data_IF_024330165272
#
_entry.id   IF_024330165272
#
_cell.length_a   1.000
_cell.length_b   1.000
_cell.length_c   1.000
_cell.angle_alpha   90.00
_cell.angle_beta   90.00
_cell.angle_gamma   90.00
#
_symmetry.space_group_name_H-M   'P 1'
#
loop_
_entity.id
_entity.type
_entity.pdbx_description
1 polymer ?
#
# COMPACT_ATOMS: atom_id res chain seq x y z
N UNK A 1 8.29 37.50 1.20
CA UNK A 1 7.29 36.87 2.08
C UNK A 1 6.80 36.92 3.80
N UNK A 2 5.61 37.92 3.49
CA UNK A 2 5.55 38.15 5.53
C UNK A 2 5.31 36.61 6.12
N UNK A 3 5.76 36.33 6.63
CA UNK A 3 5.93 34.75 7.66
C UNK A 3 5.31 35.26 9.09
N UNK A 4 4.47 36.50 9.30
CA UNK A 4 3.69 37.07 10.13
C UNK A 4 2.11 36.97 10.05
N UNK A 5 2.07 37.14 8.59
CA UNK A 5 0.61 37.14 7.85
C UNK A 5 0.17 35.84 7.35
N UNK A 6 -1.02 35.48 8.42
CA UNK A 6 -1.85 34.34 8.01
C UNK A 6 -1.85 33.84 6.35
N UNK A 7 -2.10 34.64 5.45
CA UNK A 7 -2.08 34.72 3.99
C UNK A 7 -1.16 34.20 3.16
N UNK A 8 0.16 34.80 3.52
CA UNK A 8 1.68 34.88 3.26
C UNK A 8 2.14 33.23 3.26
N UNK A 9 1.77 33.04 4.75
CA UNK A 9 2.08 31.72 5.51
C UNK A 9 1.28 30.30 4.67
N UNK A 10 -0.12 30.35 4.61
CA UNK A 10 -1.02 29.35 4.13
C UNK A 10 -0.36 28.62 2.60
N UNK A 11 0.06 29.20 1.66
CA UNK A 11 0.56 28.80 0.91
C UNK A 11 2.44 28.02 0.99
N UNK A 12 3.44 28.60 1.76
CA UNK A 12 4.09 28.09 2.07
C UNK A 12 3.75 26.58 2.69
N UNK A 13 3.16 26.88 3.59
CA UNK A 13 2.29 25.33 4.40
C UNK A 13 1.93 24.14 3.54
N UNK A 14 1.16 24.64 2.52
CA UNK A 14 0.73 24.00 1.00
C UNK A 14 1.96 22.98 0.24
N UNK A 15 2.95 24.60 0.49
CA UNK A 15 4.45 23.46 -0.46
C UNK A 15 5.27 22.48 0.55
N UNK A 16 5.26 23.07 1.52
CA UNK A 16 6.07 21.73 2.86
C UNK A 16 5.06 20.83 2.91
N UNK A 17 3.66 20.40 3.44
CA UNK A 17 2.37 19.53 3.32
C UNK A 17 2.78 18.56 1.68
N UNK A 18 2.68 19.67 0.39
CA UNK A 18 2.97 18.82 -0.82
C UNK A 18 4.09 17.92 -0.91
N UNK A 19 5.12 18.50 -0.17
CA UNK A 19 6.59 17.97 -0.43
C UNK A 19 7.15 16.51 0.30
N UNK A 20 6.25 17.10 1.58
CA UNK A 20 6.40 16.02 2.64
C UNK A 20 5.95 14.20 2.59
N UNK A 21 4.86 14.57 1.26
CA UNK A 21 4.24 13.18 1.05
C UNK A 21 3.49 12.24 2.38
N UNK A 22 4.18 13.40 3.59
CA UNK A 22 3.89 12.65 4.91
C UNK A 22 2.84 13.34 6.28
N UNK A 23 2.18 12.95 7.17
CA UNK A 23 1.81 13.58 7.98
C UNK A 23 2.43 14.59 8.63
N UNK A 24 2.53 15.71 8.56
CA UNK A 24 4.02 16.47 9.36
C UNK A 24 2.82 17.34 10.95
N UNK A 25 3.56 17.10 12.00
CA UNK A 25 3.18 17.66 12.91
C UNK A 25 3.38 19.21 13.22
N UNK A 26 2.87 19.45 14.58
CA UNK A 26 3.03 20.99 14.10
C UNK A 26 4.28 21.66 14.58
N UNK A 27 4.88 21.00 15.29
CA UNK A 27 6.47 20.78 16.08
C UNK A 27 7.42 20.26 15.02
N UNK A 28 7.20 19.63 14.01
CA UNK A 28 7.94 19.52 12.66
C UNK A 28 7.88 20.02 11.76
N UNK A 29 6.58 20.85 11.57
CA UNK A 29 6.45 21.86 10.59
C UNK A 29 7.31 23.49 11.06
N UNK A 30 6.92 23.33 12.74
CA UNK A 30 7.91 24.19 13.23
C UNK A 30 9.42 24.78 13.17
N UNK A 31 9.72 23.43 13.16
CA UNK A 31 11.25 23.19 13.35
C UNK A 31 12.10 23.69 11.76
N UNK A 32 11.27 23.36 10.53
CA UNK A 32 11.76 24.33 9.42
C UNK A 32 12.01 25.95 9.17
N UNK A 33 11.28 26.95 9.81
CA UNK A 33 12.19 28.01 10.09
C UNK A 33 12.73 28.29 10.94
N UNK A 34 14.09 28.98 11.07
CA UNK A 34 15.07 29.56 11.67
C UNK A 34 14.15 30.51 12.68
N UNK A 35 15.01 30.60 13.67
CA UNK A 35 14.33 31.37 14.77
C UNK A 35 13.99 32.51 14.71
N UNK A 36 14.46 33.25 14.24
CA UNK A 36 14.09 34.78 13.68
C UNK A 36 12.91 34.69 12.70
N UNK A 37 12.28 33.93 11.80
CA UNK A 37 11.32 33.58 11.41
C UNK A 37 10.35 33.29 11.79
N UNK A 38 10.28 32.34 12.79
CA UNK A 38 9.04 31.64 13.15
C UNK A 38 8.18 32.48 13.70
N UNK A 39 7.11 31.89 12.80
CA UNK A 39 5.60 32.70 12.99
C UNK A 39 5.02 32.32 14.77
N UNK A 40 3.73 33.04 14.90
CA UNK A 40 3.71 32.44 16.32
C UNK A 40 2.65 31.65 16.27
N UNK A 41 2.39 30.47 17.26
CA UNK A 41 1.51 29.51 17.28
C UNK A 41 -0.11 29.73 16.86
N UNK A 42 -0.71 31.00 17.03
CA UNK A 42 -1.96 31.57 17.17
C UNK A 42 -2.02 31.47 15.16
N UNK A 43 -0.82 32.45 14.73
CA UNK A 43 -0.46 33.02 13.30
C UNK A 43 -0.78 31.75 12.76
N UNK A 44 0.03 30.79 12.91
CA UNK A 44 0.20 29.08 12.54
C UNK A 44 -1.16 28.47 12.18
N UNK A 45 -2.06 28.45 13.47
CA UNK A 45 -3.30 27.40 13.40
C UNK A 45 -4.14 28.78 12.73
N UNK A 46 -4.09 29.45 12.21
CA UNK A 46 -4.78 30.60 11.39
C UNK A 46 -4.55 30.28 9.80
N UNK A 47 -3.22 30.00 9.68
CA UNK A 47 -2.77 29.89 8.03
C UNK A 47 -3.32 28.37 7.81
N UNK A 48 -3.69 28.03 8.55
CA UNK A 48 -3.69 26.74 8.27
C UNK A 48 -5.43 25.96 8.38
N UNK A 49 -5.99 27.32 9.02
CA UNK A 49 -7.32 27.08 8.93
C UNK A 49 -7.70 27.79 7.64
N UNK A 50 -7.11 29.01 6.87
CA UNK A 50 -6.91 29.22 5.69
C UNK A 50 -6.82 28.44 4.21
N UNK A 51 -5.76 27.31 4.78
CA UNK A 51 -5.48 27.01 3.42
C UNK A 51 -6.79 25.64 3.61
N UNK A 52 -6.99 25.40 4.43
CA UNK A 52 -8.09 24.14 4.47
C UNK A 52 -9.39 24.93 3.82
N UNK A 53 -9.85 26.12 4.29
CA UNK A 53 -10.97 26.62 3.32
C UNK A 53 -10.56 26.73 1.92
N UNK A 54 -9.33 26.72 1.69
CA UNK A 54 -9.04 27.06 0.17
C UNK A 54 -8.60 25.93 -0.91
N UNK A 55 -8.79 24.75 0.03
CA UNK A 55 -8.80 23.59 -0.60
C UNK A 55 -10.33 23.18 -0.78
N UNK A 56 -11.46 23.99 -0.28
CA UNK A 56 -12.91 23.76 -1.01
C UNK A 56 -13.03 23.82 -2.56
N UNK A 57 -13.77 22.97 -2.70
CA UNK A 57 -13.61 22.60 -4.40
C UNK A 57 -12.52 22.03 -5.20
N UNK A 58 -11.32 21.92 -4.24
CA UNK A 58 -10.53 21.52 -5.37
C UNK A 58 -10.33 19.86 -5.13
N UNK A 59 -9.24 19.25 -5.84
CA UNK A 59 -9.54 17.64 -5.73
C UNK A 59 -8.82 16.67 -4.56
N UNK A 60 -7.69 17.61 -3.93
CA UNK A 60 -7.28 17.19 -2.69
C UNK A 60 -7.93 18.39 -1.27
N UNK A 61 -7.88 17.80 -0.24
CA UNK A 61 -8.31 18.25 1.14
C UNK A 61 -7.11 18.52 2.33
N UNK A 62 -6.93 19.44 3.14
CA UNK A 62 -6.18 18.74 4.59
C UNK A 62 -6.61 18.01 5.17
N UNK A 63 -6.32 17.16 5.51
CA UNK A 63 -6.76 16.49 7.01
C UNK A 63 -6.09 16.77 8.53
N UNK A 64 -6.30 16.80 8.66
CA UNK A 64 -5.92 16.69 10.44
C UNK A 64 -5.50 14.80 10.73
N UNK A 65 -4.80 14.33 11.14
CA UNK A 65 -4.53 12.97 11.67
C UNK A 65 -4.23 13.09 13.20
N UNK A 66 -3.92 11.73 13.50
CA UNK A 66 -3.00 11.89 14.94
C UNK A 66 -1.87 12.37 14.97
N UNK A 67 -1.36 12.20 13.85
CA UNK A 67 0.42 12.58 14.02
C UNK A 67 0.58 13.81 13.07
N UNK A 68 -0.45 14.53 12.94
CA UNK A 68 -0.42 15.77 12.43
C UNK A 68 -1.45 16.04 11.08
N UNK A 69 -0.47 17.15 10.37
CA UNK A 69 -1.48 17.38 9.11
C UNK A 69 -0.95 16.89 7.82
N UNK A 70 -1.81 16.83 6.75
CA UNK A 70 -1.21 16.11 5.30
C UNK A 70 -2.40 16.69 4.40
N UNK A 71 -2.00 16.78 2.96
CA UNK A 71 -3.08 16.92 2.35
C UNK A 71 -2.88 15.68 1.54
N UNK A 72 -4.35 15.43 0.79
CA UNK A 72 -4.99 14.41 0.85
C UNK A 72 -5.98 13.90 -0.42
N UNK A 73 -6.04 12.98 -1.60
CA UNK A 73 -7.15 13.26 -2.38
C UNK A 73 -8.06 13.30 -1.78
N UNK A 74 -8.94 13.50 -2.22
CA UNK A 74 -10.50 13.42 -1.82
C UNK A 74 -11.15 11.57 -1.97
N UNK A 75 -11.69 11.40 -1.29
CA UNK A 75 -12.55 10.11 -1.34
C UNK A 75 -13.25 9.74 -2.71
N UNK A 76 -13.83 10.84 -2.85
CA UNK A 76 -14.35 10.70 -4.36
C UNK A 76 -13.57 10.38 -5.50
N UNK A 77 -12.46 10.75 -5.69
CA UNK A 77 -11.79 10.61 -6.83
C UNK A 77 -10.85 9.38 -6.74
N UNK A 78 -10.70 8.58 -5.60
CA UNK A 78 -9.72 7.51 -5.14
C UNK A 78 -10.36 5.86 -6.36
N UNK A 79 -11.54 5.94 -6.86
CA UNK A 79 -11.31 4.83 -8.28
C UNK A 79 -10.37 5.10 -9.35
N UNK A 80 -10.23 6.40 -9.50
CA UNK A 80 -9.85 6.98 -10.95
C UNK A 80 -8.01 6.81 -10.30
N UNK A 81 -7.60 7.23 -8.92
CA UNK A 81 -6.38 7.55 -8.59
C UNK A 81 -5.65 6.17 -8.45
N UNK A 82 -6.30 5.51 -7.98
CA UNK A 82 -6.13 4.22 -7.87
C UNK A 82 -5.88 3.04 -9.37
N UNK A 83 -5.86 3.43 -10.58
CA UNK A 83 -5.55 3.41 -11.85
C UNK A 83 -3.98 3.65 -11.82
N UNK A 84 -3.25 4.84 -11.16
CA UNK A 84 -2.11 4.94 -11.48
C UNK A 84 -1.35 4.38 -11.01
N UNK A 85 -1.15 2.91 -10.03
CA UNK A 85 -0.70 2.03 -9.75
C UNK A 85 -0.50 0.76 -10.56
N UNK A 86 0.07 0.07 -11.00
CA UNK A 86 0.03 -0.98 -11.96
C UNK A 86 -0.82 -2.57 -10.99
N UNK A 87 -0.06 -2.35 -9.89
CA UNK A 87 -0.20 -3.17 -9.06
C UNK A 87 -0.87 -2.46 -8.13
N UNK A 88 -2.45 -3.54 -7.66
CA UNK A 88 -3.78 -2.73 -7.09
C UNK A 88 -2.47 -3.73 -5.54
N UNK A 89 -2.89 -2.31 -4.16
CA UNK A 89 -2.78 -2.61 -3.44
C UNK A 89 -3.76 -4.10 -2.39
N UNK A 90 -2.94 -5.25 -1.93
CA UNK A 90 -3.37 -6.45 -1.46
C UNK A 90 -4.83 -6.53 -0.76
N UNK A 91 -5.76 -6.29 -0.84
CA UNK A 91 -7.44 -6.01 -0.01
C UNK A 91 -7.06 -6.93 1.48
N UNK A 92 -7.54 -5.86 2.51
CA UNK A 92 -7.07 -6.76 4.10
C UNK A 92 -8.30 -7.77 3.68
N UNK A 93 -8.29 -8.72 4.22
CA UNK A 93 -9.39 -9.91 4.60
C UNK A 93 -10.55 -9.31 5.85
N UNK A 94 -11.81 -9.76 6.12
CA UNK A 94 -12.21 -9.53 6.61
C UNK A 94 -12.27 -9.85 8.08
N UNK A 95 -12.00 -10.89 8.43
CA UNK A 95 -11.01 -11.49 9.50
C UNK A 95 -10.21 -10.63 10.03
N UNK A 96 -9.31 -10.02 9.36
CA UNK A 96 -7.98 -9.19 9.61
C UNK A 96 -8.69 -7.87 10.08
N UNK A 97 -9.83 -7.11 9.09
CA UNK A 97 -10.55 -6.12 9.78
C UNK A 97 -11.78 -6.52 11.05
N UNK A 98 -12.25 -7.37 10.96
CA UNK A 98 -12.85 -7.77 12.40
C UNK A 98 -11.80 -8.01 13.54
N UNK A 99 -10.87 -8.55 13.28
CA UNK A 99 -9.87 -8.61 14.63
C UNK A 99 -9.46 -6.81 14.76
N UNK A 100 -8.71 -6.11 13.92
CA UNK A 100 -8.53 -4.71 14.22
C UNK A 100 -9.56 -3.67 14.95
N UNK A 101 -10.98 -4.04 14.39
CA UNK A 101 -11.92 -3.03 15.32
C UNK A 101 -12.26 -4.07 16.44
N UNK A 102 -12.65 -5.11 16.99
CA UNK A 102 -12.43 -5.33 18.12
C UNK A 102 -10.98 -5.25 18.88
N UNK A 103 -9.89 -5.18 18.59
CA UNK A 103 -8.85 -4.43 19.24
C UNK A 103 -9.45 -2.93 19.40
N UNK A 104 -9.58 -2.18 18.37
CA UNK A 104 -9.78 -0.31 18.52
C UNK A 104 -10.92 -0.09 19.53
N UNK A 105 -12.14 -0.90 19.62
CA UNK A 105 -12.98 -0.89 20.12
C UNK A 105 -12.52 -1.18 21.82
N UNK A 106 -12.09 -2.26 22.06
CA UNK A 106 -11.94 -3.28 23.49
C UNK A 106 -10.72 -2.91 24.26
N UNK A 107 -9.68 -1.78 23.69
CA UNK A 107 -8.02 -2.38 23.92
C UNK A 107 -8.50 -2.00 25.63
N UNK A 108 -7.43 -1.81 26.28
CA UNK A 108 -6.73 -3.64 25.79
C UNK A 108 -7.32 -4.88 26.22
N UNK A 109 -6.87 -5.75 25.09
CA UNK A 109 -7.08 -6.82 24.59
C UNK A 109 -6.29 -7.53 24.15
N UNK A 110 -6.61 -9.05 24.93
CA UNK A 110 -5.77 -10.52 24.56
C UNK A 110 -6.01 -11.00 23.31
N UNK A 111 -5.06 -11.93 23.13
CA UNK A 111 -5.59 -12.85 22.16
C UNK A 111 -6.72 -13.52 22.36
N UNK A 112 -7.02 -13.99 23.55
CA UNK A 112 -8.33 -14.86 23.68
C UNK A 112 -9.22 -14.40 24.26
N UNK A 113 -9.37 -12.76 24.56
CA UNK A 113 -10.39 -12.42 24.51
C UNK A 113 -11.52 -11.81 23.49
N UNK A 114 -10.34 -12.08 22.13
CA UNK A 114 -11.01 -11.87 20.41
C UNK A 114 -11.66 -13.25 20.35
N UNK A 115 -10.81 -14.22 20.65
CA UNK A 115 -11.08 -15.39 20.25
C UNK A 115 -12.52 -15.90 20.99
N UNK A 116 -12.82 -15.35 21.87
CA UNK A 116 -14.16 -15.39 22.67
C UNK A 116 -14.78 -14.61 22.03
N UNK A 117 -14.75 -13.80 21.70
CA UNK A 117 -16.00 -12.36 20.96
C UNK A 117 -16.45 -13.22 19.69
N UNK A 118 -15.15 -13.28 18.93
CA UNK A 118 -15.77 -13.97 17.46
C UNK A 118 -16.25 -15.33 17.37
N UNK A 119 -16.08 -16.22 17.95
CA UNK A 119 -16.39 -17.28 18.70
C UNK A 119 -15.11 -17.98 17.75
N UNK A 120 -14.36 -18.00 16.88
CA UNK A 120 -13.74 -18.90 15.91
C UNK A 120 -12.20 -18.36 16.95
N UNK A 121 -11.24 -19.15 16.26
CA UNK A 121 -9.78 -18.99 16.47
C UNK A 121 -9.46 -17.93 14.98
N UNK A 122 -8.27 -17.04 16.40
CA UNK A 122 -7.53 -15.88 14.94
C UNK A 122 -6.23 -16.45 14.70
N UNK A 123 -6.21 -16.40 13.46
CA UNK A 123 -4.77 -16.93 12.65
C UNK A 123 -3.55 -16.08 13.30
N UNK A 124 -2.90 -16.49 13.62
CA UNK A 124 -1.18 -15.77 14.37
C UNK A 124 -0.98 -14.89 13.47
N UNK A 125 -1.08 -15.22 11.88
CA UNK A 125 -0.51 -14.26 10.74
C UNK A 125 -1.12 -12.98 10.93
N UNK A 126 -2.25 -13.01 11.36
CA UNK A 126 -2.99 -11.88 11.19
C UNK A 126 -2.85 -10.64 12.69
N UNK A 127 -2.34 -11.45 13.30
CA UNK A 127 -1.83 -10.25 14.22
C UNK A 127 -0.52 -9.66 14.14
N UNK A 128 0.33 -10.58 13.20
CA UNK A 128 1.64 -10.34 13.54
C UNK A 128 2.03 -9.32 12.74
N UNK A 129 0.77 -9.63 11.26
CA UNK A 129 0.42 -8.56 10.07
C UNK A 129 0.46 -7.13 10.31
N UNK A 130 -0.87 -7.30 11.74
CA UNK A 130 -1.16 -5.81 12.31
C UNK A 130 -0.18 -5.53 13.08
N UNK A 131 0.89 -6.50 13.60
CA UNK A 131 1.88 -5.32 14.21
C UNK A 131 3.32 -4.93 12.99
N UNK A 132 3.63 -5.75 12.42
CA UNK A 132 4.44 -5.42 11.33
C UNK A 132 3.84 -3.86 10.39
N UNK A 133 2.68 -3.95 10.15
CA UNK A 133 2.25 -2.33 9.84
C UNK A 133 2.06 -1.38 11.19
N UNK A 134 2.02 -1.47 12.11
CA UNK A 134 2.45 -0.79 13.50
C UNK A 134 0.99 -0.08 13.43
N UNK A 135 -0.05 -1.25 13.31
CA UNK A 135 -0.98 -0.42 13.42
C UNK A 135 -1.79 -1.09 14.87
N UNK A 136 -1.27 -1.81 15.70
CA UNK A 136 -1.03 -2.52 16.47
C UNK A 136 0.32 -2.62 17.59
N UNK A 137 0.33 -3.04 18.67
CA UNK A 137 1.11 -2.74 19.75
C UNK A 137 0.67 -3.65 21.01
N UNK A 138 2.23 -4.79 21.21
CA UNK A 138 2.07 -4.79 22.81
C UNK A 138 1.96 -3.68 24.18
N UNK A 139 0.89 -3.78 24.99
CA UNK A 139 0.99 -3.03 26.04
C UNK A 139 1.09 -3.06 27.27
N UNK A 140 1.25 -4.21 27.70
CA UNK A 140 1.82 -5.45 28.04
C UNK A 140 1.06 -7.38 28.67
N UNK A 141 1.27 -7.77 29.95
CA UNK A 141 0.99 -9.01 29.66
C UNK A 141 -0.15 -9.02 30.81
N UNK A 142 -1.35 -9.42 30.75
CA UNK A 142 -2.20 -9.79 31.61
C UNK A 142 -1.74 -10.70 32.62
N UNK A 143 -1.98 -10.61 33.83
CA UNK A 143 -1.88 -11.39 35.33
C UNK A 143 -2.66 -12.53 35.48
N UNK A 144 -3.10 -13.70 34.23
CA UNK A 144 -3.90 -14.81 34.29
C UNK A 144 -2.17 -15.54 34.20
N UNK A 145 -2.83 -17.06 34.24
CA UNK A 145 -2.24 -18.33 33.68
C UNK A 145 -1.66 -18.07 32.27
N UNK A 146 -0.33 -17.81 31.70
CA UNK A 146 0.59 -18.49 30.83
C UNK A 146 0.30 -16.51 30.04
N UNK A 147 0.11 -15.63 31.37
CA UNK A 147 0.23 -14.18 30.75
C UNK A 147 0.32 -13.82 29.70
N UNK A 148 -0.80 -13.76 28.79
CA UNK A 148 -1.02 -13.30 27.24
C UNK A 148 -0.43 -12.08 27.25
N UNK A 149 -0.38 -11.61 26.05
CA UNK A 149 -0.13 -10.27 25.63
C UNK A 149 -1.43 -9.71 25.33
N UNK A 150 -1.21 -8.55 25.91
CA UNK A 150 -2.54 -7.22 25.67
C UNK A 150 -2.20 -6.52 24.20
N UNK A 151 -2.65 -6.43 23.77
CA UNK A 151 -2.85 -5.48 22.43
C UNK A 151 -3.67 -3.84 22.51
N UNK A 152 -3.24 -2.95 21.76
CA UNK A 152 -3.91 -1.98 22.06
C UNK A 152 -3.14 -0.76 20.13
N UNK A 153 -4.17 -0.21 19.93
CA UNK A 153 -3.90 0.70 18.81
C UNK A 153 -2.70 1.96 18.42
N UNK A 154 -1.94 1.97 17.56
CA UNK A 154 -1.06 3.02 17.15
C UNK A 154 -1.37 4.32 16.85
N UNK A 155 -0.94 5.42 17.03
CA UNK A 155 -0.91 6.79 16.16
C UNK A 155 -0.62 6.26 14.58
N UNK A 156 -0.14 5.39 14.23
CA UNK A 156 0.15 5.21 12.74
C UNK A 156 -1.43 4.32 12.24
N UNK A 157 -2.00 3.70 13.27
CA UNK A 157 -3.45 2.69 12.87
C UNK A 157 -4.48 4.46 12.63
N UNK A 158 -4.23 4.94 14.02
CA UNK A 158 -5.42 6.58 13.01
C UNK A 158 -5.24 7.37 12.12
N UNK A 159 -3.77 7.11 11.54
CA UNK A 159 -3.81 8.19 10.52
C UNK A 159 -3.65 7.21 9.66
N UNK A 160 -3.81 5.80 9.34
CA UNK A 160 -4.21 5.00 8.16
C UNK A 160 -5.84 5.38 8.17
N UNK A 161 -6.41 5.50 9.31
CA UNK A 161 -8.02 5.57 9.57
C UNK A 161 -8.62 7.13 9.06
N UNK A 162 -7.24 7.81 8.81
CA UNK A 162 -7.49 9.04 9.33
C UNK A 162 -8.68 10.07 10.17
N UNK A 163 -7.73 9.45 11.43
CA UNK A 163 -8.88 10.00 13.09
C UNK A 163 -7.64 10.60 13.67
N UNK A 164 -7.85 11.57 14.31
CA UNK A 164 -6.84 12.38 15.32
C UNK A 164 -6.89 11.70 16.83
N UNK A 165 -8.21 10.80 17.25
CA UNK A 165 -8.09 10.40 18.39
C UNK A 165 -9.00 9.19 18.00
N UNK A 166 -8.89 8.43 19.14
CA UNK A 166 -10.09 7.00 19.63
C UNK A 166 -11.10 7.29 19.71
N UNK A 167 -11.36 8.77 19.95
CA UNK A 167 -12.70 8.75 20.45
C UNK A 167 -13.42 9.45 18.88
N UNK A 168 -13.15 9.79 17.62
CA UNK A 168 -13.40 9.71 16.66
C UNK A 168 -13.92 8.59 16.21
N UNK A 169 -13.58 7.36 16.41
CA UNK A 169 -14.47 6.24 15.98
C UNK A 169 -15.71 6.28 16.08
N UNK A 170 -17.21 6.14 14.93
CA UNK A 170 -18.24 5.47 15.41
C UNK A 170 -18.64 4.95 16.93
N UNK A 171 -19.62 5.12 17.15
CA UNK A 171 -20.16 4.62 18.44
C UNK A 171 -20.42 3.15 17.66
N UNK A 172 -20.74 1.93 18.59
CA UNK A 172 -20.97 0.58 18.24
C UNK A 172 -22.52 0.73 17.95
N UNK A 173 -23.47 1.94 18.34
CA UNK A 173 -24.81 2.35 18.36
C UNK A 173 -25.35 1.91 16.39
N UNK A 174 -24.28 3.34 16.09
CA UNK A 174 -24.68 3.79 14.83
C UNK A 174 -23.68 2.78 13.52
N UNK A 175 -22.91 2.14 14.07
CA UNK A 175 -22.29 1.03 12.75
C UNK A 175 -23.47 -0.51 12.92
N UNK A 176 -24.63 -0.51 13.48
CA UNK A 176 -25.51 -1.28 13.16
C UNK A 176 -26.55 -0.72 12.28
N UNK A 177 -26.47 0.82 12.11
CA UNK A 177 -27.69 1.52 10.91
C UNK A 177 -26.91 1.29 9.87
N UNK A 178 -25.15 1.28 9.65
CA UNK A 178 -24.56 1.32 8.14
C UNK A 178 -25.05 -0.27 7.91
N UNK A 179 -26.06 0.12 6.92
CA UNK A 179 -25.83 -0.81 5.97
C UNK A 179 -24.87 -1.14 5.48
N UNK A 180 -24.21 -2.67 5.34
CA UNK A 180 -22.62 -2.44 4.25
C UNK A 180 -22.93 -2.53 3.00
N UNK A 181 -22.46 -1.58 2.53
CA UNK A 181 -22.63 -1.26 1.09
C UNK A 181 -22.33 -3.03 -0.15
N UNK A 182 -23.13 -3.27 -0.23
CA UNK A 182 -22.51 -4.45 -1.49
C UNK A 182 -21.72 -4.01 -1.93
N UNK A 183 -20.29 -4.19 -1.54
CA UNK A 183 -19.00 -4.77 -2.43
C UNK A 183 -18.84 -5.33 -3.21
N UNK A 184 -19.05 -4.35 -4.33
CA UNK A 184 -19.08 -5.44 -5.87
C UNK A 184 -17.83 -6.46 -5.58
N UNK A 185 -18.22 -7.76 -5.47
CA UNK A 185 -17.09 -8.96 -5.70
C UNK A 185 -16.55 -8.50 -7.13
N UNK A 186 -15.49 -8.15 -7.39
CA UNK A 186 -15.01 -8.19 -8.45
C UNK A 186 -14.38 -9.16 -8.55
N UNK A 187 -13.87 -10.15 -7.59
CA UNK A 187 -13.37 -11.51 -8.05
C UNK A 187 -14.24 -12.34 -8.51
N UNK A 188 -15.95 -11.90 -8.65
CA UNK A 188 -16.27 -12.89 -8.96
C UNK A 188 -17.55 -12.33 -10.16
N UNK A 189 -16.62 -11.07 -11.16
CA UNK A 189 -17.83 -10.19 -11.85
C UNK A 189 -17.16 -10.94 -13.38
N UNK A 190 -18.21 -11.14 -13.94
CA UNK A 190 -17.88 -12.17 -15.27
C UNK A 190 -17.61 -11.24 -16.28
N UNK A 191 -16.51 -11.71 -16.85
CA UNK A 191 -15.44 -11.18 -18.00
C UNK A 191 -16.48 -11.31 -18.97
N UNK A 192 -16.73 -10.18 -19.16
CA UNK A 192 -17.35 -9.45 -20.85
C UNK A 192 -16.92 -10.90 -21.76
N UNK A 193 -17.84 -11.29 -22.54
CA UNK A 193 -17.80 -12.10 -23.34
C UNK A 193 -17.20 -11.29 -24.70
N UNK A 194 -17.01 -9.83 -24.72
CA UNK A 194 -16.50 -9.50 -25.76
C UNK A 194 -14.89 -9.86 -25.41
N UNK A 195 -14.07 -9.82 -24.39
CA UNK A 195 -12.68 -9.99 -23.78
C UNK A 195 -12.49 -10.72 -23.75
N UNK A 196 -13.39 -12.12 -23.55
CA UNK A 196 -12.77 -13.46 -23.64
C UNK A 196 -13.08 -14.07 -25.28
N UNK A 197 -13.74 -13.36 -25.98
CA UNK A 197 -13.56 -13.78 -27.49
C UNK A 197 -12.30 -13.08 -27.90
N UNK A 198 -11.50 -12.01 -27.35
CA UNK A 198 -10.62 -11.45 -27.88
C UNK A 198 -9.71 -11.92 -27.53
N UNK A 199 -9.43 -12.70 -26.38
CA UNK A 199 -8.10 -13.58 -25.93
C UNK A 199 -8.29 -14.89 -26.42
N UNK A 200 -9.28 -15.30 -26.35
CA UNK A 200 -9.31 -16.99 -27.40
C UNK A 200 -9.05 -16.70 -28.95
N UNK A 201 -9.34 -15.72 -29.56
CA UNK A 201 -8.80 -14.94 -31.11
C UNK A 201 -7.14 -14.77 -31.11
N UNK A 202 -6.28 -14.52 -29.89
CA UNK A 202 -5.97 -13.98 -29.95
C UNK A 202 -4.63 -15.22 -29.48
N UNK A 203 -5.27 -15.85 -28.84
CA UNK A 203 -4.02 -17.55 -28.68
C UNK A 203 -3.73 -18.25 -30.18
N UNK A 204 -2.39 -18.11 -30.45
CA UNK A 204 -2.10 -19.21 -31.16
C UNK A 204 -2.64 -20.35 -30.63
N UNK A 205 -3.03 -21.33 -31.73
CA UNK A 205 -3.05 -23.15 -31.61
C UNK A 205 -1.68 -23.74 -31.55
N UNK A 206 -1.47 -23.72 -29.73
CA UNK A 206 -0.72 -24.59 -29.20
C UNK A 206 -0.86 -25.85 -29.57
N UNK A 207 0.48 -26.45 -30.40
CA UNK A 207 0.05 -27.80 -30.70
C UNK A 207 -0.17 -28.66 -29.56
N UNK A 208 -0.83 -29.63 -29.43
CA UNK A 208 -1.50 -30.20 -27.99
C UNK A 208 0.00 -30.88 -26.97
N UNK A 209 0.42 -30.19 -26.34
CA UNK A 209 1.42 -30.77 -25.75
C UNK A 209 0.73 -31.04 -24.85
N UNK A 210 0.95 -32.84 -24.97
CA UNK A 210 0.62 -34.27 -24.81
C UNK A 210 0.90 -34.34 -22.64
N UNK A 211 -0.90 -33.57 -22.21
CA UNK A 211 -0.19 -33.38 -20.38
C UNK A 211 0.39 -35.18 -20.23
N UNK A 212 1.54 -35.18 -19.68
CA UNK A 212 1.69 -36.28 -18.92
C UNK A 212 0.70 -36.50 -18.11
N UNK A 213 0.18 -36.95 -18.28
CA UNK A 213 -1.35 -37.81 -17.39
C UNK A 213 -0.57 -37.73 -16.08
N UNK A 214 -0.82 -37.16 -14.23
CA UNK A 214 -0.56 -36.75 -13.42
C UNK A 214 -0.24 -38.69 -12.78
N UNK A 215 -0.61 -39.35 -13.98
CA UNK A 215 -0.26 -41.24 -13.15
C UNK A 215 0.63 -41.26 -13.80
N UNK A 216 1.61 -40.79 -15.61
CA UNK A 216 2.82 -41.42 -15.84
C UNK A 216 3.98 -40.41 -15.02
N UNK A 217 3.18 -39.21 -14.13
CA UNK A 217 4.68 -38.64 -13.03
C UNK A 217 4.75 -39.40 -12.14
N UNK A 218 3.82 -40.28 -11.55
CA UNK A 218 3.42 -40.86 -10.60
C UNK A 218 4.26 -42.16 -10.64
N UNK A 219 4.06 -42.79 -11.95
CA UNK A 219 4.99 -44.24 -12.50
C UNK A 219 6.32 -43.59 -12.12
N UNK A 220 6.67 -42.62 -13.18
CA UNK A 220 8.14 -42.13 -12.82
C UNK A 220 8.82 -41.94 -11.88
N UNK A 221 8.62 -41.77 -10.75
CA UNK A 221 8.68 -41.32 -8.85
C UNK A 221 8.68 -42.58 -8.64
N UNK A 222 7.87 -43.24 -8.94
CA UNK A 222 7.74 -45.07 -8.01
C UNK A 222 9.29 -46.08 -8.98
N UNK A 223 9.65 -45.52 -10.07
CA UNK A 223 10.16 -45.94 -10.59
C UNK A 223 11.89 -45.34 -10.07
N UNK A 224 11.95 -44.22 -9.61
CA UNK A 224 12.85 -43.42 -9.16
C UNK A 224 13.48 -44.11 -7.58
N UNK A 225 12.04 -44.41 -6.99
CA UNK A 225 12.49 -44.91 -5.55
C UNK A 225 13.22 -46.20 -5.44
N UNK A 226 12.80 -46.80 -6.37
CA UNK A 226 13.40 -48.45 -6.45
C UNK A 226 14.96 -48.21 -6.65
N UNK A 227 15.72 -47.31 -6.50
CA UNK A 227 17.09 -47.28 -6.55
C UNK A 227 17.66 -46.17 -5.42
N UNK A 228 16.50 -46.07 -4.71
CA UNK A 228 17.24 -45.43 -3.41
C UNK A 228 17.37 -46.54 -2.46
N UNK A 229 18.58 -46.46 -1.87
CA UNK A 229 19.50 -47.83 -0.71
C UNK A 229 18.59 -47.23 0.49
N UNK A 230 17.24 -46.88 0.72
CA UNK A 230 17.50 -46.72 2.54
C UNK A 230 18.10 -47.45 3.55
N UNK A 231 19.38 -47.16 3.65
CA UNK A 231 20.11 -47.74 4.55
C UNK A 231 19.63 -46.72 6.09
N UNK A 232 18.64 -47.03 6.58
CA UNK A 232 18.14 -46.74 7.96
C UNK A 232 18.14 -47.85 8.85
N UNK A 233 19.29 -48.26 8.85
CA UNK A 233 19.71 -49.46 9.60
C UNK A 233 21.10 -49.22 10.50
N UNK A 234 21.40 -47.78 10.94
CA UNK A 234 22.40 -47.12 11.80
C UNK A 234 21.90 -45.88 12.54
N UNK A 235 20.78 -46.57 13.34
CA UNK A 235 20.34 -45.56 14.36
C UNK A 235 19.81 -46.32 15.34
N UNK A 236 19.94 -47.83 15.29
CA UNK A 236 19.43 -49.11 16.49
C UNK A 236 19.76 -49.70 16.51
N UNK A 237 21.74 -49.31 16.49
CA UNK A 237 22.25 -50.80 17.33
C UNK A 237 23.69 -49.91 18.31
N UNK A 238 23.58 -48.84 19.00
CA UNK A 238 24.49 -49.12 20.26
C UNK A 238 23.95 -49.43 21.12
N UNK A 239 23.91 -50.24 22.56
CA UNK A 239 23.43 -49.80 23.76
C UNK A 239 24.41 -49.97 24.53
N UNK A 240 25.25 -48.94 25.01
CA UNK A 240 26.06 -48.89 26.41
C UNK A 240 26.54 -47.39 26.57
N UNK A 241 26.20 -47.16 28.07
CA UNK A 241 26.40 -45.53 28.55
C UNK A 241 28.11 -45.97 28.10
N UNK A 242 28.86 -44.74 27.99
CA UNK A 242 30.53 -44.11 28.49
C UNK A 242 30.58 -44.28 29.76
N UNK A 243 31.57 -44.81 30.50
CA UNK A 243 31.52 -45.00 32.41
C UNK A 243 32.79 -42.97 32.20
N UNK A 244 32.04 -42.57 33.28
CA UNK A 244 32.78 -41.74 33.98
C UNK A 244 34.23 -41.75 34.53
N UNK A 245 35.20 -41.50 34.21
CA UNK A 245 36.44 -41.73 34.94
C UNK A 245 37.21 -40.34 34.70
N UNK A 246 37.48 -39.99 36.44
CA UNK A 246 37.73 -38.41 37.12
C UNK A 246 39.17 -38.88 37.26
N UNK A 247 40.25 -39.14 36.53
CA UNK A 247 41.84 -38.39 36.92
C UNK A 247 42.72 -38.32 36.00
N UNK A 248 43.36 -36.87 36.36
CA UNK A 248 44.63 -36.77 35.31
C UNK A 248 44.35 -35.72 34.73
N UNK A 249 44.64 -34.42 34.75
CA UNK A 249 45.55 -33.04 35.78
C UNK A 249 46.00 -32.39 34.25
N UNK A 250 46.05 -30.86 34.55
CA UNK A 250 46.89 -30.33 34.83
C UNK A 250 47.28 -29.42 33.58
N UNK A 251 46.74 -28.07 33.23
CA UNK A 251 47.43 -26.71 32.75
C UNK A 251 48.84 -26.76 32.10
N UNK A 252 49.42 -26.48 31.30
CA UNK A 252 49.72 -25.10 31.10
C UNK A 252 50.05 -24.38 29.57
N UNK A 253 49.95 -23.17 29.61
CA UNK A 253 50.36 -22.35 27.83
C UNK A 253 51.65 -22.01 27.42
N UNK A 254 52.14 -21.42 26.13
CA UNK A 254 52.75 -21.29 25.52
C UNK A 254 52.59 -19.59 25.03
N UNK A 255 52.71 -18.75 24.79
CA UNK A 255 52.91 -17.55 23.84
C UNK A 255 53.78 -16.90 23.66
N UNK A 256 53.88 -16.39 22.08
CA UNK A 256 55.21 -15.99 21.20
C UNK A 256 54.19 -14.64 20.45
N UNK A 257 54.33 -13.45 21.17
CA UNK A 257 54.29 -12.48 20.27
C UNK A 257 53.91 -12.09 18.91
N UNK A 258 52.78 -11.24 18.73
CA UNK A 258 52.73 -9.84 17.88
C UNK A 258 53.96 -9.24 16.81
N UNK A 259 54.19 -8.71 15.30
CA UNK A 259 53.13 -7.49 14.82
C UNK A 259 53.65 -8.09 12.69
N UNK A 260 53.01 -6.54 12.21
CA UNK A 260 51.96 -5.63 12.09
C UNK A 260 51.62 -6.43 10.82
N UNK A 261 50.17 -5.92 10.48
CA UNK A 261 49.41 -5.52 9.34
C UNK A 261 50.13 -4.83 8.33
N UNK A 262 50.19 -4.79 6.59
CA UNK A 262 48.98 -3.67 6.44
C UNK A 262 47.77 -3.65 5.04
N UNK A 263 46.82 -3.23 5.22
CA UNK A 263 46.01 -2.62 4.27
C UNK A 263 45.24 -3.39 3.46
N UNK A 264 44.39 -2.46 2.70
CA UNK A 264 43.54 -3.66 1.73
C UNK A 264 43.47 -3.21 0.31
N UNK A 265 43.49 -4.23 -0.37
CA UNK A 265 43.21 -4.24 -1.99
C UNK A 265 42.07 -4.65 -2.79
N UNK A 266 41.55 -3.77 -3.43
CA UNK A 266 40.86 -4.32 -4.82
C UNK A 266 39.64 -5.66 -5.12
N UNK A 267 38.89 -4.76 -4.52
CA UNK A 267 36.96 -5.22 -5.39
C UNK A 267 37.63 -5.97 -6.76
N UNK A 268 37.50 -7.47 -7.60
CA UNK A 268 37.71 -7.42 -9.34
C UNK A 268 35.72 -7.03 -9.50
N UNK A 269 36.45 -6.09 -10.80
CA UNK A 269 35.34 -6.12 -11.64
C UNK A 269 34.68 -7.09 -12.49
N UNK A 270 33.59 -6.90 -12.83
CA UNK A 270 32.85 -8.17 -13.82
C UNK A 270 33.25 -8.12 -14.97
N UNK A 271 33.57 -9.40 -16.02
CA UNK A 271 33.83 -9.38 -17.25
C UNK A 271 32.76 -8.72 -18.12
N UNK A 272 32.93 -8.24 -19.07
CA UNK A 272 32.36 -7.83 -20.85
C UNK A 272 31.85 -9.08 -21.26
N UNK A 273 30.60 -9.29 -21.35
CA UNK A 273 29.56 -10.00 -22.26
C UNK A 273 29.64 -9.42 -23.86
N UNK A 274 29.71 -9.89 -24.71
CA UNK A 274 29.78 -9.14 -26.09
C UNK A 274 28.14 -8.94 -27.02
N UNK A 275 28.19 -8.15 -27.33
CA UNK A 275 26.97 -7.73 -28.13
C UNK A 275 26.73 -8.40 -29.14
N UNK A 276 25.36 -8.84 -29.10
CA UNK A 276 25.06 -9.59 -30.37
C UNK A 276 24.32 -8.34 -31.01
N UNK A 277 24.40 -7.95 -32.09
CA UNK A 277 23.30 -6.67 -32.86
C UNK A 277 22.19 -8.21 -33.76
N UNK A 278 21.19 -7.71 -33.58
CA UNK A 278 20.35 -8.61 -33.89
C UNK A 278 18.48 -7.53 -34.47
N UNK A 279 18.99 -6.70 -35.51
CA UNK A 279 17.61 -6.20 -36.61
C UNK A 279 16.95 -4.95 -35.43
N UNK A 280 18.01 -3.71 -36.14
CA UNK A 280 16.98 -2.22 -35.95
C UNK A 280 15.89 -2.30 -36.56
N UNK A 281 15.76 -3.22 -37.82
CA UNK A 281 14.65 -2.53 -38.95
C UNK A 281 13.04 -2.65 -38.63
N UNK A 282 12.43 -3.68 -37.86
CA UNK A 282 11.13 -3.54 -37.18
C UNK A 282 10.39 -2.66 -36.22
N UNK A 283 11.21 -1.62 -35.86
CA UNK A 283 10.77 -0.74 -34.51
C UNK A 283 10.36 0.42 -35.54
N UNK A 284 10.98 0.55 -36.47
CA UNK A 284 10.65 1.91 -37.22
C UNK A 284 9.33 1.89 -37.85
N UNK A 285 9.21 0.46 -38.59
CA UNK A 285 8.11 0.56 -39.26
C UNK A 285 6.57 0.65 -38.40
N UNK A 286 6.84 -0.08 -37.05
CA UNK A 286 5.72 0.28 -36.13
C UNK A 286 5.64 1.25 -35.81
N UNK A 287 6.39 2.37 -35.43
CA UNK A 287 6.48 3.91 -34.86
C UNK A 287 5.52 4.13 -36.28
N UNK A 288 5.90 4.20 -37.55
CA UNK A 288 5.10 5.25 -38.17
C UNK A 288 4.08 4.45 -38.59
N UNK A 289 3.19 3.47 -38.50
CA UNK A 289 2.02 2.66 -38.79
C UNK A 289 1.43 3.83 -37.48
N UNK A 290 1.92 3.53 -36.19
CA UNK A 290 1.20 4.07 -35.01
C UNK A 290 1.19 5.72 -35.05
N UNK A 291 2.02 6.35 -35.52
CA UNK A 291 1.94 7.75 -35.79
C UNK A 291 0.85 8.23 -37.02
N UNK A 292 0.53 7.18 -38.07
CA UNK A 292 0.04 7.31 -38.80
C UNK A 292 -1.65 7.01 -38.59
N UNK A 293 -2.39 6.16 -37.45
CA UNK A 293 -2.99 5.94 -36.80
C UNK A 293 -3.35 6.57 -35.76
N UNK A 294 -2.85 8.01 -35.16
CA UNK A 294 -2.67 8.65 -34.01
C UNK A 294 -3.47 9.73 -35.06
N UNK A 295 -2.87 10.19 -36.23
CA UNK A 295 -3.10 10.97 -37.09
C UNK A 295 -4.65 10.89 -37.76
N UNK A 296 -4.90 9.57 -37.75
CA UNK A 296 -6.37 9.04 -38.53
C UNK A 296 -7.47 9.34 -37.58
N UNK A 297 -6.95 9.58 -35.71
CA UNK A 297 -7.93 9.96 -34.87
C UNK A 297 -7.85 11.18 -34.62
N UNK A 298 -7.28 12.23 -35.57
CA UNK A 298 -7.07 13.74 -35.14
C UNK A 298 -7.63 14.41 -36.09
N UNK A 299 -8.35 13.61 -36.81
CA UNK A 299 -9.26 14.68 -37.57
C UNK A 299 -10.49 15.07 -37.02
N UNK A 300 -10.99 16.29 -37.13
CA UNK A 300 -12.23 16.94 -36.44
C UNK A 300 -13.38 16.09 -37.19
N UNK A 301 -13.63 15.68 -35.60
CA UNK A 301 -15.50 14.68 -36.02
C UNK A 301 -16.37 16.31 -36.51
N UNK A 302 -17.13 16.07 -37.75
CA UNK A 302 -17.76 17.40 -37.63
C UNK A 302 -18.46 17.61 -36.85
N UNK A 303 -18.96 18.82 -36.21
CA UNK A 303 -20.00 18.98 -35.37
C UNK A 303 -21.71 18.17 -35.33
N UNK A 304 -21.95 18.21 -34.53
CA UNK A 304 -23.06 17.44 -34.56
C UNK A 304 -24.46 18.90 -34.92
N UNK A 305 -24.65 18.16 -36.10
CA UNK A 305 -26.34 19.28 -36.42
C UNK A 305 -27.01 19.43 -35.30
N UNK A 306 -27.29 20.44 -34.89
CA UNK A 306 -27.73 21.12 -33.45
C UNK A 306 -29.66 20.91 -33.55
N UNK A 307 -30.18 20.16 -33.78
CA UNK A 307 -31.91 20.21 -33.70
C UNK A 307 -31.89 21.49 -33.72
N UNK A 308 -33.18 21.54 -34.31
CA UNK A 308 -34.15 23.26 -34.67
C UNK A 308 -34.48 23.98 -33.09
N UNK A 309 -34.53 22.92 -32.48
CA UNK A 309 -34.96 23.34 -30.99
C UNK A 309 -33.87 23.91 -30.22
N UNK A 310 -33.08 23.28 -30.03
CA UNK A 310 -31.65 23.72 -29.16
C UNK A 310 -31.09 24.79 -30.03
N UNK A 311 -31.03 25.09 -31.19
CA UNK A 311 -30.81 26.47 -31.93
C UNK A 311 -31.79 27.87 -31.55
N UNK A 312 -32.77 26.97 -31.45
CA UNK A 312 -33.65 28.25 -31.00
C UNK A 312 -33.63 28.34 -29.16
N UNK A 313 -33.79 27.46 -29.01
CA UNK A 313 -33.17 27.61 -27.21
C UNK A 313 -31.96 28.67 -26.83
N UNK A 314 -30.78 28.63 -27.65
CA UNK A 314 -29.32 29.22 -27.60
C UNK A 314 -29.56 30.45 -28.11
N UNK A 315 -30.42 30.71 -29.43
CA UNK A 315 -30.83 32.32 -29.59
C UNK A 315 -31.64 32.85 -28.79
N UNK A 316 -32.43 32.09 -28.03
CA UNK A 316 -33.27 32.95 -26.83
C UNK A 316 -32.70 33.46 -25.75
N UNK A 317 -31.80 32.02 -25.31
CA UNK A 317 -30.57 32.43 -24.16
C UNK A 317 -29.91 34.03 -24.43
N UNK A 318 -29.39 33.89 -25.72
CA UNK A 318 -28.51 35.44 -26.17
C UNK A 318 -29.33 36.15 -26.32
N UNK A 319 -30.41 36.05 -26.21
CA UNK A 319 -31.64 37.60 -26.45
C UNK A 319 -31.73 37.69 -25.05
N UNK A 320 -31.99 36.49 -24.33
CA UNK A 320 -32.45 37.13 -22.46
C UNK A 320 -31.17 37.39 -21.99
N UNK A 321 -30.01 37.46 -22.38
CA UNK A 321 -28.22 37.76 -21.55
C UNK A 321 -28.36 39.12 -22.29
N UNK A 322 -28.54 39.86 -23.84
CA UNK A 322 -27.91 41.07 -24.25
C UNK A 322 -29.30 41.89 -23.72
N UNK A 323 -30.52 41.44 -23.55
CA UNK A 323 -31.72 42.70 -22.78
C UNK A 323 -31.22 42.56 -21.64
N UNK A 324 -30.82 41.87 -21.06
CA UNK A 324 -30.09 42.13 -19.43
C UNK A 324 -29.43 43.22 -19.85
N UNK A 325 -28.14 42.89 -20.65
CA UNK A 325 -27.13 43.57 -20.60
C UNK A 325 -27.67 45.49 -20.74
N UNK A 326 -28.66 45.37 -21.38
CA UNK A 326 -29.59 47.11 -21.47
C UNK A 326 -30.06 47.33 -20.67
N UNK A 327 -30.49 46.39 -19.76
CA UNK A 327 -30.78 47.18 -18.41
C UNK A 327 -30.30 47.25 -16.93
N UNK A 328 -28.49 47.09 -17.55
CA UNK A 328 -27.27 47.00 -16.42
C UNK A 328 -26.48 48.16 -16.76
N UNK A 329 -26.75 49.20 -17.95
CA UNK A 329 -26.06 50.22 -18.17
C UNK A 329 -27.17 51.24 -18.31
#
# INVERSE_FOLDING_TARGET
MNLTEPRDLAPLLEAFLLASGKPQSLESLFELFEEGERPEPPVFKKALTILAKSCDGRAFELKEVASGYRLQIREKFAPWVGRLWEERPQRYSRAMLETMALIAYRQPITRGEIEDVRGVAVNSNIVKTLMEREWIRIVGYRDVPGKPAMFATTKAFLDHFNLKNLDDLPPLAELRELEPDPVLDFDDAPVPAGLQELADASAEPEEPKEETSFHTLLLELDSMEEGIKTDFDDLLRDGAPPEFDPEQSVIEPEVEAAQPEPGPEGEPEPETEPEQDDDILGVAEAREKLLAAVAALEQPKPEPELSDEEAEAQALAEAIEAERRQFED
#
